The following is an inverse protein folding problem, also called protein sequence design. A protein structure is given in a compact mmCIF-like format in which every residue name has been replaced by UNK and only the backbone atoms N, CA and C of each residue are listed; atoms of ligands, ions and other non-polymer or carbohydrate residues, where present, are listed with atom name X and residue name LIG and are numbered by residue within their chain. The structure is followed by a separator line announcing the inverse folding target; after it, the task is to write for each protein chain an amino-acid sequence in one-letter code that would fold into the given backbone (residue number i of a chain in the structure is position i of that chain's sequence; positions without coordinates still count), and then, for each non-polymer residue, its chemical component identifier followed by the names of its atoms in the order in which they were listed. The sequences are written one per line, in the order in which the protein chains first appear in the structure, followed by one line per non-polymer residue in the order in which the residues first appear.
data_IF_456528841129
#
_entry.id   IF_456528841129
#
_cell.length_a   1.000
_cell.length_b   1.000
_cell.length_c   1.000
_cell.angle_alpha   90.00
_cell.angle_beta   90.00
_cell.angle_gamma   90.00
#
_symmetry.space_group_name_H-M   'P 1'
#
loop_
_entity.id
_entity.type
_entity.pdbx_description
1 polymer ?
#
# COMPACT_ATOMS: atom_id res chain seq x y z
N UNK A 1 3.44 -19.51 -4.23
CA UNK A 1 2.74 -18.10 -4.57
C UNK A 1 3.22 -17.85 -6.06
N UNK A 2 2.12 -17.98 -7.12
CA UNK A 2 2.90 -17.48 -8.62
C UNK A 2 2.94 -16.02 -8.55
N UNK A 3 3.49 -15.22 -8.98
CA UNK A 3 3.78 -13.67 -9.01
C UNK A 3 3.50 -13.16 -10.67
N UNK A 4 2.79 -12.53 -10.69
CA UNK A 4 3.14 -11.87 -12.41
C UNK A 4 3.04 -10.41 -12.48
N UNK A 5 4.78 -9.97 -12.78
CA UNK A 5 4.58 -8.62 -12.68
C UNK A 5 4.34 -7.78 -13.97
N UNK A 6 3.26 -7.04 -13.65
CA UNK A 6 2.53 -6.17 -14.85
C UNK A 6 3.36 -4.64 -14.80
N UNK A 7 4.09 -4.13 -16.03
CA UNK A 7 4.17 -2.71 -16.17
C UNK A 7 3.44 -1.87 -15.98
N UNK A 8 3.06 -1.07 -15.24
CA UNK A 8 2.19 0.43 -15.38
C UNK A 8 2.46 1.77 -15.75
N UNK A 9 3.98 1.83 -15.08
CA UNK A 9 4.12 2.96 -15.20
C UNK A 9 4.30 3.93 -16.35
N UNK A 10 4.72 3.38 -17.35
CA UNK A 10 4.52 3.86 -19.17
C UNK A 10 2.45 4.53 -19.03
N UNK A 11 1.78 3.32 -18.68
CA UNK A 11 0.75 3.72 -19.23
C UNK A 11 -0.10 4.93 -17.95
N UNK A 12 0.53 4.76 -17.14
CA UNK A 12 0.15 6.38 -16.32
C UNK A 12 1.09 7.29 -16.60
N UNK A 13 2.24 7.15 -16.99
CA UNK A 13 2.92 8.61 -17.85
C UNK A 13 1.91 8.64 -19.28
N UNK A 14 1.73 8.18 -19.86
CA UNK A 14 0.86 7.99 -21.35
C UNK A 14 -0.23 9.46 -21.14
N UNK A 15 -1.40 8.55 -19.52
CA UNK A 15 -2.01 9.14 -19.55
C UNK A 15 -1.93 10.61 -18.66
N UNK A 16 -0.78 10.63 -18.02
CA UNK A 16 -0.67 12.44 -17.50
C UNK A 16 -0.39 13.22 -18.70
N UNK A 17 0.49 12.54 -19.68
CA UNK A 17 0.91 13.15 -21.23
C UNK A 17 -0.26 13.57 -21.67
N UNK A 18 -1.56 13.41 -21.41
CA UNK A 18 -2.64 14.27 -22.23
C UNK A 18 -3.29 15.37 -21.14
N UNK A 19 -3.41 16.31 -22.06
CA UNK A 19 -3.74 17.90 -21.38
C UNK A 19 -4.60 17.75 -20.48
N UNK A 20 -4.50 18.06 -19.14
CA UNK A 20 -5.59 18.09 -18.29
C UNK A 20 -7.12 18.11 -18.11
N UNK A 21 -8.16 17.79 -18.15
CA UNK A 21 -9.65 17.98 -18.09
C UNK A 21 -10.30 16.71 -18.92
N UNK A 22 -11.45 16.96 -19.33
CA UNK A 22 -12.14 15.76 -19.67
C UNK A 22 -11.51 14.97 -20.71
N UNK A 23 -10.99 15.53 -21.82
CA UNK A 23 -9.96 13.90 -22.43
C UNK A 23 -9.33 13.32 -21.62
N UNK A 24 -8.79 13.55 -21.07
CA UNK A 24 -7.57 12.69 -20.11
C UNK A 24 -8.39 11.85 -19.34
N UNK A 25 -9.73 12.45 -18.54
CA UNK A 25 -10.48 11.59 -17.68
C UNK A 25 -11.29 10.85 -18.96
N UNK A 26 -12.13 10.70 -19.83
CA UNK A 26 -12.13 9.49 -20.79
C UNK A 26 -11.31 8.56 -21.22
N UNK A 27 -9.94 9.22 -21.71
CA UNK A 27 -8.80 8.37 -22.00
C UNK A 27 -8.64 7.69 -20.56
N UNK A 28 -8.22 7.46 -19.43
CA UNK A 28 -8.10 7.01 -18.19
C UNK A 28 -9.30 6.08 -18.03
N UNK A 29 -10.85 6.23 -18.40
CA UNK A 29 -11.69 5.35 -17.97
C UNK A 29 -11.94 4.30 -19.65
N UNK A 30 -11.01 4.42 -20.47
CA UNK A 30 -10.82 3.41 -21.59
C UNK A 30 -9.78 2.72 -21.50
N UNK A 31 -8.56 3.41 -20.69
CA UNK A 31 -7.47 2.18 -20.64
C UNK A 31 -8.20 1.56 -19.32
N UNK A 32 -8.42 1.79 -18.55
CA UNK A 32 -8.98 0.90 -16.80
C UNK A 32 -10.24 -0.10 -17.29
N UNK A 33 -10.80 0.04 -18.17
CA UNK A 33 -11.89 -0.76 -18.85
C UNK A 33 -12.13 -1.32 -20.12
N UNK A 34 -11.80 -2.62 -20.63
CA UNK A 34 -12.06 -3.21 -21.57
C UNK A 34 -13.20 -3.03 -22.95
N UNK A 35 -14.59 -3.10 -21.99
CA UNK A 35 -15.76 -3.01 -22.75
C UNK A 35 -16.79 -1.98 -21.80
N UNK A 36 -16.41 -1.20 -20.66
CA UNK A 36 -16.84 -0.46 -20.03
C UNK A 36 -17.86 -1.06 -18.89
N UNK A 37 -17.64 -2.86 -18.63
CA UNK A 37 -18.22 -3.00 -17.82
C UNK A 37 -17.27 -4.11 -17.09
N UNK A 38 -16.23 -4.24 -17.78
CA UNK A 38 -15.31 -5.24 -17.06
C UNK A 38 -13.92 -4.33 -16.91
N UNK A 39 -13.23 -4.39 -15.95
CA UNK A 39 -11.98 -3.76 -15.26
C UNK A 39 -11.03 -4.92 -16.01
N UNK A 40 -10.19 -4.16 -16.81
CA UNK A 40 -8.62 -5.17 -17.21
C UNK A 40 -7.51 -4.73 -16.65
N UNK A 41 -7.00 -3.30 -15.89
CA UNK A 41 -6.65 -2.78 -15.34
C UNK A 41 -6.70 -1.99 -13.96
N UNK A 42 -7.24 -2.71 -13.16
CA UNK A 42 -7.99 -1.85 -11.81
C UNK A 42 -6.77 -1.76 -11.14
N UNK A 43 -5.58 -2.01 -10.98
CA UNK A 43 -4.67 -1.32 -10.44
C UNK A 43 -4.46 0.50 -10.98
N UNK A 44 -4.56 0.94 -11.87
CA UNK A 44 -4.82 1.94 -12.19
C UNK A 44 -6.59 2.63 -11.52
N UNK A 45 -7.03 2.10 -10.55
CA UNK A 45 -8.12 2.98 -10.23
C UNK A 45 -7.58 3.71 -8.74
N UNK A 46 -6.15 3.31 -8.29
CA UNK A 46 -5.58 4.45 -7.57
C UNK A 46 -4.84 5.31 -7.81
N UNK A 47 -4.74 5.32 -9.12
CA UNK A 47 -4.05 6.86 -9.43
C UNK A 47 -4.93 7.91 -9.65
N UNK A 48 -4.69 8.79 -9.59
CA UNK A 48 -4.95 10.40 -9.93
C UNK A 48 -4.65 10.65 -11.27
N UNK A 49 -5.92 10.61 -12.11
CA UNK A 49 -6.00 10.77 -13.37
C UNK A 49 -5.79 12.53 -13.58
N UNK A 50 -6.36 13.42 -12.65
CA UNK A 50 -6.48 14.32 -12.68
C UNK A 50 -4.92 15.55 -11.86
N UNK A 51 -3.60 14.40 -11.90
CA UNK A 51 -2.56 15.03 -11.31
C UNK A 51 -1.91 15.62 -11.78
N UNK A 52 -1.54 16.66 -11.32
CA UNK A 52 -0.45 17.86 -11.54
C UNK A 52 1.01 17.28 -12.28
N UNK A 53 1.80 18.44 -12.27
CA UNK A 53 3.14 18.79 -12.65
C UNK A 53 4.02 17.47 -11.89
N UNK A 54 3.63 17.23 -10.29
CA UNK A 54 4.49 16.59 -9.75
C UNK A 54 4.11 15.44 -9.64
N UNK A 55 2.90 14.62 -10.55
CA UNK A 55 2.83 13.51 -10.59
C UNK A 55 3.49 12.86 -11.73
N UNK A 56 3.78 13.87 -12.85
CA UNK A 56 4.48 13.58 -14.04
C UNK A 56 6.05 14.03 -13.81
N UNK A 57 6.43 14.59 -12.96
CA UNK A 57 7.92 14.21 -12.58
C UNK A 57 8.15 13.02 -12.01
N UNK A 58 7.32 12.76 -10.97
CA UNK A 58 7.89 11.59 -10.37
C UNK A 58 7.92 10.07 -11.09
N UNK A 59 6.59 10.06 -12.03
CA UNK A 59 7.01 9.37 -13.42
C UNK A 59 8.28 9.53 -14.37
N UNK A 60 8.30 10.23 -14.41
CA UNK A 60 9.42 10.69 -15.65
C UNK A 60 10.69 9.86 -14.36
N UNK A 61 10.93 10.60 -13.49
CA UNK A 61 11.65 10.04 -12.67
C UNK A 61 12.20 8.31 -12.29
N UNK A 62 10.76 7.69 -12.09
CA UNK A 62 10.71 6.48 -11.90
C UNK A 62 11.19 5.93 -12.93
N UNK A 63 10.87 5.95 -14.51
CA UNK A 63 10.55 5.74 -15.48
C UNK A 63 12.70 5.85 -16.17
N UNK A 64 13.25 6.99 -15.56
CA UNK A 64 14.36 7.23 -15.65
C UNK A 64 15.48 5.93 -14.89
N UNK A 65 14.91 5.51 -13.48
CA UNK A 65 15.84 4.49 -12.71
C UNK A 65 15.01 2.91 -13.03
N UNK A 66 14.40 2.71 -14.40
CA UNK A 66 13.74 1.56 -14.88
C UNK A 66 13.40 0.90 -13.67
N UNK A 67 12.08 1.76 -12.81
CA UNK A 67 11.62 1.57 -11.49
C UNK A 67 10.60 0.57 -11.91
N UNK A 68 9.77 0.03 -13.41
CA UNK A 68 9.46 -1.63 -13.82
C UNK A 68 10.02 -2.16 -14.10
N UNK A 69 11.41 -2.64 -14.22
CA UNK A 69 12.86 -3.63 -14.44
C UNK A 69 12.87 -3.95 -12.88
N UNK A 70 13.17 -3.16 -12.22
CA UNK A 70 13.45 -3.09 -10.32
C UNK A 70 12.28 -3.69 -10.16
N UNK A 71 11.15 -3.43 -9.88
CA UNK A 71 9.73 -3.79 -9.26
C UNK A 71 9.82 -5.55 -10.14
N UNK A 72 9.88 -5.90 -11.13
CA UNK A 72 9.94 -7.05 -12.10
C UNK A 72 10.90 -7.81 -11.43
N UNK A 73 12.41 -7.23 -11.25
CA UNK A 73 13.56 -8.53 -10.46
C UNK A 73 13.01 -8.62 -8.74
N UNK A 74 12.45 -7.50 -8.56
CA UNK A 74 12.09 -7.72 -6.92
C UNK A 74 11.11 -9.21 -7.14
N UNK A 75 10.02 -8.81 -7.80
CA UNK A 75 8.84 -9.97 -8.08
C UNK A 75 9.08 -11.41 -8.37
N UNK A 76 10.03 -11.38 -9.13
CA UNK A 76 10.56 -12.63 -8.97
C UNK A 76 11.55 -13.37 -7.95
N UNK A 77 12.45 -12.42 -7.37
CA UNK A 77 12.82 -12.59 -5.73
C UNK A 77 11.35 -13.51 -5.11
N UNK A 78 10.85 -12.24 -4.89
CA UNK A 78 9.88 -13.01 -4.09
C UNK A 78 9.36 -13.63 -4.20
N UNK A 79 8.78 -13.93 -5.43
CA UNK A 79 7.70 -15.41 -5.84
C UNK A 79 8.66 -16.62 -5.56
N UNK A 80 10.18 -16.63 -6.10
CA UNK A 80 11.15 -17.79 -5.63
C UNK A 80 10.85 -18.13 -4.03
N UNK A 81 11.03 -17.17 -3.13
CA UNK A 81 11.14 -17.01 -1.69
C UNK A 81 9.59 -17.92 -1.34
N UNK A 82 8.28 -17.46 -1.96
CA UNK A 82 7.01 -17.67 -1.58
C UNK A 82 6.25 -19.21 -2.51
N UNK A 83 7.22 -19.83 -3.10
CA UNK A 83 6.81 -20.94 -4.02
C UNK A 83 6.26 -22.03 -3.83
N UNK A 84 5.70 -22.18 -2.31
CA UNK A 84 5.36 -23.48 -1.78
C UNK A 84 4.13 -22.64 -1.19
N UNK A 85 3.97 -21.22 -1.39
CA UNK A 85 2.04 -20.73 -1.17
C UNK A 85 1.40 -20.69 -1.93
N UNK A 86 0.28 -21.23 -1.78
CA UNK A 86 -0.76 -20.86 -2.97
C UNK A 86 -1.09 -19.48 -3.05
N UNK A 87 -1.57 -19.45 -4.40
CA UNK A 87 -2.23 -18.38 -4.78
C UNK A 87 -1.45 -17.35 -6.21
N UNK A 88 -2.35 -17.06 -7.32
CA UNK A 88 -1.91 -16.42 -8.00
C UNK A 88 -2.33 -15.08 -8.50
N UNK A 89 -1.48 -14.19 -8.39
CA UNK A 89 -1.52 -12.65 -8.31
C UNK A 89 -0.91 -12.36 -9.55
N UNK A 90 -1.26 -11.12 -10.02
CA UNK A 90 -0.62 -9.88 -10.81
C UNK A 90 -0.43 -9.05 -9.43
N UNK A 91 1.11 -8.42 -9.92
CA UNK A 91 1.93 -7.83 -8.97
C UNK A 91 2.02 -6.19 -10.10
N UNK A 92 1.64 -4.71 -9.81
CA UNK A 92 1.92 -3.32 -10.41
C UNK A 92 2.48 -2.32 -9.41
N UNK A 93 2.76 -1.86 -9.83
CA UNK A 93 3.17 -0.32 -9.49
C UNK A 93 2.10 0.48 -9.90
N UNK A 94 1.60 1.46 -9.01
CA UNK A 94 1.26 2.26 -9.12
C UNK A 94 1.45 3.83 -8.40
N UNK A 95 1.27 5.04 -8.93
CA UNK A 95 1.41 5.94 -8.20
C UNK A 95 -0.22 6.43 -7.59
N UNK A 96 0.35 6.53 -6.35
CA UNK A 96 -1.31 7.70 -5.44
C UNK A 96 -1.09 8.89 -5.11
N UNK A 97 -1.69 9.59 -5.79
CA UNK A 97 -1.06 11.33 -5.19
C UNK A 97 -2.10 11.74 -4.29
N UNK A 98 -1.10 11.71 -3.48
CA UNK A 98 -1.69 12.58 -2.17
C UNK A 98 -1.11 14.09 -1.77
N UNK A 99 -0.43 14.74 -2.70
CA UNK A 99 -0.23 16.05 -2.68
C UNK A 99 -1.29 17.36 -3.02
N UNK A 100 -2.64 16.77 -3.72
CA UNK A 100 -3.43 16.91 -4.09
C UNK A 100 -4.61 17.20 -3.07
N UNK A 101 -4.72 18.25 -2.28
CA UNK A 101 -5.43 18.08 -1.13
C UNK A 101 -7.35 17.87 -1.84
N UNK A 102 -7.70 16.66 -1.37
CA UNK A 102 -9.02 16.85 -1.70
C UNK A 102 -9.44 15.30 -2.90
N UNK A 103 -8.11 14.76 -2.84
CA UNK A 103 -8.63 13.87 -4.06
C UNK A 103 -8.11 12.22 -3.25
N UNK A 104 -7.45 12.53 -2.30
CA UNK A 104 -6.89 11.47 -1.69
C UNK A 104 -6.60 11.88 -0.26
N UNK A 105 -6.80 11.01 1.02
CA UNK A 105 -6.23 11.27 2.53
C UNK A 105 -5.03 10.33 2.08
N UNK A 106 -3.65 10.64 2.67
CA UNK A 106 -2.86 9.32 2.60
C UNK A 106 -3.42 8.29 3.56
N UNK A 107 -3.53 8.92 4.81
CA UNK A 107 -3.67 7.85 5.66
C UNK A 107 -4.97 6.76 5.33
N UNK A 108 -5.87 7.52 5.70
CA UNK A 108 -7.16 6.42 4.54
C UNK A 108 -6.74 5.94 3.70
N UNK A 109 -6.33 5.91 2.18
CA UNK A 109 -5.50 5.17 1.45
C UNK A 109 -4.26 4.02 2.21
N UNK A 110 -3.46 4.60 3.05
CA UNK A 110 -2.79 3.55 2.95
C UNK A 110 -3.67 2.41 4.44
N UNK A 111 -4.37 2.89 5.00
CA UNK A 111 -5.43 1.58 6.22
C UNK A 111 -5.67 0.85 4.88
N UNK A 112 -6.84 1.70 3.66
CA UNK A 112 -7.28 0.63 2.72
C UNK A 112 -6.50 -0.50 2.32
N UNK A 113 -5.19 0.15 1.55
CA UNK A 113 -4.02 -0.64 0.78
C UNK A 113 -3.11 -1.60 1.48
N UNK A 114 -3.30 -1.60 3.24
CA UNK A 114 -2.77 -2.57 4.23
C UNK A 114 -3.57 -3.26 4.90
N UNK A 115 -4.79 -2.99 4.91
CA UNK A 115 -6.00 -3.74 5.81
C UNK A 115 -7.15 -3.89 4.92
N UNK A 116 -7.17 -3.33 3.82
CA UNK A 116 -8.54 -4.12 3.07
C UNK A 116 -8.19 -5.02 1.80
N UNK A 117 -6.84 -5.40 1.95
CA UNK A 117 -6.23 -6.88 1.04
C UNK A 117 -7.05 -7.81 1.60
N UNK A 118 -8.19 -8.18 0.83
CA UNK A 118 -8.82 -9.57 0.71
C UNK A 118 -9.38 -10.05 -0.44
N UNK A 119 -9.39 -11.47 0.15
CA UNK A 119 -9.96 -12.24 -1.24
C UNK A 119 -11.74 -11.34 -1.68
N UNK A 120 -12.12 -11.19 -2.85
CA UNK A 120 -13.44 -10.68 -3.05
C UNK A 120 -14.16 -10.64 -2.58
N UNK A 121 -15.16 -9.76 -1.52
CA UNK A 121 -16.61 -9.28 -0.54
C UNK A 121 -17.21 -11.29 -0.87
N UNK A 122 -17.53 -11.80 -0.20
CA UNK A 122 -18.91 -12.64 -0.12
C UNK A 122 -19.63 -12.48 -1.73
N UNK A 123 -20.14 -13.57 -2.34
CA UNK A 123 -21.08 -13.21 -3.79
C UNK A 123 -22.59 -12.23 -2.99
N UNK A 124 -22.61 -11.56 -2.40
CA UNK A 124 -23.73 -10.88 -1.89
C UNK A 124 -23.22 -9.45 -2.42
N UNK A 125 -21.95 -9.14 -2.10
CA UNK A 125 -21.92 -7.65 -2.49
C UNK A 125 -21.66 -7.81 -4.20
N UNK A 126 -22.61 -7.00 -4.78
CA UNK A 126 -22.42 -6.67 -5.77
C UNK A 126 -21.48 -5.79 -6.50
N UNK A 127 -20.05 -6.57 -6.22
CA UNK A 127 -18.57 -5.68 -6.64
C UNK A 127 -19.33 -6.72 -7.98
N UNK A 128 -18.99 -6.01 -9.49
CA UNK A 128 -18.33 -6.94 -10.44
C UNK A 128 -17.04 -7.94 -10.73
N UNK A 129 -17.69 -9.10 -11.01
CA UNK A 129 -16.52 -10.27 -11.00
C UNK A 129 -15.37 -9.80 -12.20
N UNK A 130 -14.73 -8.67 -12.09
CA UNK A 130 -14.41 -7.97 -12.45
C UNK A 130 -12.21 -8.93 -12.54
N UNK A 131 -11.97 -9.50 -11.67
CA UNK A 131 -10.59 -9.94 -12.29
C UNK A 131 -10.85 -11.91 -12.11
N UNK A 132 -10.44 -12.33 -12.80
CA UNK A 132 -9.97 -13.30 -12.72
C UNK A 132 -8.45 -13.75 -12.43
N UNK A 133 -7.60 -12.70 -11.95
CA UNK A 133 -7.09 -12.75 -11.06
C UNK A 133 -6.53 -11.68 -9.73
N UNK A 134 -6.04 -11.82 -8.54
CA UNK A 134 -5.96 -11.01 -7.53
C UNK A 134 -4.83 -10.09 -8.25
N UNK A 135 -4.74 -8.76 -7.76
CA UNK A 135 -4.12 -8.05 -8.17
C UNK A 135 -3.61 -7.04 -6.44
N UNK A 136 -1.93 -7.04 -6.61
CA UNK A 136 -1.32 -6.91 -5.61
C UNK A 136 -0.87 -5.45 -5.88
N UNK A 137 -0.99 -4.04 -5.43
CA UNK A 137 -0.24 -2.74 -5.93
C UNK A 137 1.13 -2.74 -5.05
N UNK A 138 2.07 -2.64 -4.98
CA UNK A 138 2.92 -1.75 -4.72
C UNK A 138 2.67 -0.28 -5.06
N UNK A 139 2.21 0.18 -4.03
CA UNK A 139 2.38 1.99 -3.97
C UNK A 139 2.96 2.78 -3.73
N UNK A 140 3.05 3.78 -4.46
CA UNK A 140 4.64 4.89 -4.69
C UNK A 140 3.71 6.01 -4.33
N UNK A 141 3.96 7.26 -3.92
CA UNK A 141 2.91 8.54 -2.87
C UNK A 141 3.84 9.38 -3.68
N UNK A 142 3.02 10.47 -4.34
CA UNK A 142 3.47 11.74 -4.73
C UNK A 142 4.41 12.76 -4.19
N UNK A 143 3.89 12.33 -2.95
CA UNK A 143 4.86 13.47 -1.95
C UNK A 143 6.09 12.55 -1.81
N UNK A 144 6.73 11.52 -2.11
CA UNK A 144 7.99 10.34 -2.07
C UNK A 144 8.74 10.57 -2.74
N UNK A 145 10.29 10.53 -2.61
CA UNK A 145 11.56 10.34 -3.88
C UNK A 145 11.30 9.48 -4.66
N UNK A 146 11.55 9.19 -6.13
CA UNK A 146 11.65 8.26 -6.97
C UNK A 146 13.01 7.52 -6.22
N UNK A 147 13.32 6.31 -5.80
CA UNK A 147 14.41 6.07 -5.44
C UNK A 147 14.39 3.78 -5.54
N UNK A 148 15.31 2.68 -6.00
CA UNK A 148 15.15 1.97 -5.88
C UNK A 148 14.32 1.14 -4.75
N UNK A 149 15.00 1.96 -3.93
CA UNK A 149 14.45 1.25 -2.27
C UNK A 149 13.06 1.70 -2.10
N UNK A 150 12.81 2.70 -2.91
CA UNK A 150 11.40 2.56 -2.83
C UNK A 150 10.82 1.81 -3.50
N UNK A 151 11.14 1.55 -4.87
CA UNK A 151 10.30 0.79 -5.40
C UNK A 151 10.38 -0.38 -4.76
N UNK A 152 11.08 -1.27 -4.28
CA UNK A 152 11.58 -2.52 -3.75
C UNK A 152 10.72 -2.79 -2.70
N UNK A 153 11.01 -1.58 -1.56
CA UNK A 153 9.81 -1.49 -0.37
C UNK A 153 8.46 -1.50 -0.74
N UNK A 154 7.78 -0.87 -1.55
CA UNK A 154 6.21 -1.01 -2.07
C UNK A 154 6.27 -1.89 -2.69
N UNK A 155 7.32 -2.66 -3.27
CA UNK A 155 6.67 -4.45 -3.76
C UNK A 155 6.76 -5.27 -3.00
N UNK A 156 7.49 -5.41 -2.23
CA UNK A 156 7.64 -6.28 -0.98
C UNK A 156 7.19 -6.43 0.08
N UNK A 157 6.57 -5.02 0.72
CA UNK A 157 5.76 -4.95 1.29
C UNK A 157 4.00 -5.33 0.98
N UNK A 158 3.75 -4.97 -0.52
CA UNK A 158 2.69 -5.51 -1.14
C UNK A 158 2.42 -7.40 -1.40
N UNK A 159 3.29 -8.00 -1.76
CA UNK A 159 3.70 -9.19 -2.09
C UNK A 159 3.56 -9.95 -0.63
N UNK A 160 4.67 -9.35 0.70
CA UNK A 160 4.26 -10.31 1.71
C UNK A 160 3.07 -9.89 2.51
N UNK A 161 2.46 -8.87 2.25
CA UNK A 161 0.91 -8.78 3.05
C UNK A 161 0.03 -9.74 2.30
N UNK A 162 0.13 -10.13 1.09
CA UNK A 162 -0.79 -10.69 0.53
C UNK A 162 -0.35 -11.89 0.69
N UNK A 163 0.70 -12.58 0.75
CA UNK A 163 0.96 -13.73 1.45
C UNK A 163 0.57 -14.33 2.78
N UNK A 164 0.42 -12.77 4.08
CA UNK A 164 0.42 -13.06 5.75
C UNK A 164 -0.95 -13.10 5.53
N UNK A 165 -1.86 -12.29 4.51
CA UNK A 165 -3.12 -12.99 4.52
C UNK A 165 -3.88 -13.74 4.34
N UNK A 166 -3.13 -14.08 3.64
CA UNK A 166 -3.76 -15.65 2.46
C UNK A 166 -3.45 -16.88 3.64
N UNK A 167 -2.63 -16.72 4.89
CA UNK A 167 -2.03 -17.29 5.78
C UNK A 167 -3.02 -17.12 7.00
N UNK A 168 -2.98 -16.23 7.46
CA UNK A 168 -3.82 -15.80 9.03
C UNK A 168 -5.07 -15.41 8.69
N UNK A 169 -5.45 -14.90 7.61
CA UNK A 169 -6.58 -14.10 7.31
C UNK A 169 -6.84 -12.63 7.42
N UNK A 170 -7.52 -11.98 7.21
CA UNK A 170 -7.70 -10.38 7.16
C UNK A 170 -7.41 -9.69 8.22
N UNK A 171 -6.47 -8.88 8.73
CA UNK A 171 -5.97 -8.86 10.55
C UNK A 171 -7.14 -7.57 10.04
N UNK A 172 -7.98 -7.81 11.58
CA UNK A 172 -9.56 -7.16 12.12
C UNK A 172 -9.52 -6.21 13.43
N UNK A 173 -8.65 -6.76 14.67
CA UNK A 173 -8.11 -5.61 15.46
C UNK A 173 -6.85 -4.71 14.98
N UNK A 174 -6.38 -4.36 16.10
CA UNK A 174 -5.34 -2.89 16.13
C UNK A 174 -4.43 -3.97 16.59
N UNK A 175 -4.47 -4.83 17.52
CA UNK A 175 -3.47 -6.12 18.00
C UNK A 175 -2.93 -6.99 16.42
N UNK A 176 -4.02 -7.48 15.66
CA UNK A 176 -3.70 -8.10 14.32
C UNK A 176 -2.83 -7.47 13.97
N UNK A 177 -3.48 -6.02 13.35
CA UNK A 177 -3.04 -4.97 12.76
C UNK A 177 -1.33 -5.02 12.57
N UNK A 178 -1.09 -4.51 14.04
CA UNK A 178 0.13 -4.33 14.11
C UNK A 178 1.56 -5.72 14.09
N UNK A 179 0.45 -6.67 14.62
CA UNK A 179 1.50 -8.01 14.00
C UNK A 179 1.88 -7.98 12.65
N UNK A 180 0.94 -7.94 11.34
CA UNK A 180 0.87 -8.26 10.52
C UNK A 180 1.76 -7.17 9.55
N UNK A 181 1.07 -5.81 10.05
CA UNK A 181 2.47 -4.90 9.66
C UNK A 181 4.38 -5.07 10.02
N UNK A 182 4.28 -5.44 11.24
CA UNK A 182 5.36 -5.49 12.00
C UNK A 182 5.87 -7.14 11.13
N UNK A 183 5.60 -8.14 10.98
CA UNK A 183 5.95 -9.57 9.94
C UNK A 183 6.47 -9.06 8.73
N UNK A 184 5.11 -8.33 8.27
CA UNK A 184 5.57 -7.56 6.62
C UNK A 184 6.71 -6.83 6.46
N UNK A 185 6.48 -5.35 7.37
CA UNK A 185 7.98 -4.71 6.90
C UNK A 185 8.64 -5.43 7.49
N UNK A 186 9.07 -6.13 8.51
CA UNK A 186 10.52 -7.05 8.70
C UNK A 186 10.91 -7.74 7.57
N UNK A 187 9.86 -8.38 7.28
CA UNK A 187 9.92 -9.81 6.12
C UNK A 187 10.97 -8.96 4.70
N UNK A 188 10.16 -7.41 4.52
CA UNK A 188 10.54 -6.71 3.08
C UNK A 188 11.84 -6.12 3.58
N UNK A 189 12.14 -6.13 4.54
CA UNK A 189 13.54 -5.30 5.25
C UNK A 189 13.60 -4.13 5.54
N UNK A 190 12.58 -3.81 5.51
CA UNK A 190 11.97 -2.16 5.76
C UNK A 190 12.57 -1.66 7.22
N UNK A 191 13.53 -0.50 6.55
CA UNK A 191 14.10 0.18 7.75
C UNK A 191 13.58 1.28 8.91
N UNK A 192 12.54 1.65 8.12
CA UNK A 192 11.75 2.50 8.38
C UNK A 192 10.21 2.41 8.64
N UNK A 193 9.25 3.18 9.56
CA UNK A 193 9.22 3.90 10.58
C UNK A 193 10.12 3.30 11.56
N UNK A 194 10.92 4.37 12.07
CA UNK A 194 11.76 4.27 13.40
C UNK A 194 11.34 5.38 14.47
N UNK A 195 11.71 4.86 15.75
CA UNK A 195 11.19 5.72 17.18
C UNK A 195 12.41 4.97 17.74
N UNK A 196 12.57 5.91 18.89
CA UNK A 196 13.47 5.84 19.53
C UNK A 196 13.14 5.03 21.01
N UNK A 197 13.81 4.45 21.96
CA UNK A 197 13.39 3.64 23.14
C UNK A 197 12.17 4.07 23.84
N UNK A 198 12.08 5.85 24.03
CA UNK A 198 11.13 6.50 24.85
C UNK A 198 10.08 6.68 24.42
N UNK A 199 9.83 6.76 23.05
CA UNK A 199 8.95 6.73 22.10
C UNK A 199 8.05 5.50 21.84
N UNK A 200 9.46 4.64 22.06
CA UNK A 200 8.46 3.24 21.66
C UNK A 200 7.88 2.51 23.00
N UNK A 201 8.35 2.92 24.37
CA UNK A 201 7.64 2.50 25.26
C UNK A 201 6.55 3.33 25.85
N UNK A 202 6.49 4.88 25.32
CA UNK A 202 5.43 5.62 25.33
C UNK A 202 4.17 5.58 24.28
N UNK A 203 4.50 4.67 22.81
CA UNK A 203 3.78 4.31 22.07
C UNK A 203 3.13 3.31 22.94
N UNK A 204 3.85 2.17 23.60
CA UNK A 204 3.19 0.97 23.78
C UNK A 204 2.11 1.12 24.70
N UNK A 205 2.54 1.95 25.54
CA UNK A 205 1.43 2.45 26.84
C UNK A 205 0.26 3.03 26.68
N UNK A 206 0.47 4.24 25.50
CA UNK A 206 -0.32 4.87 24.96
C UNK A 206 -1.50 3.70 23.55
N UNK A 207 -1.30 2.31 22.75
CA UNK A 207 -1.99 2.15 22.06
C UNK A 207 -2.34 0.45 23.55
N UNK A 208 -1.97 0.29 24.58
CA UNK A 208 -2.62 -0.97 25.17
C UNK A 208 -3.73 -0.92 25.05
N UNK A 209 -4.49 0.55 25.71
CA UNK A 209 -6.21 0.01 25.90
C UNK A 209 -7.16 0.07 24.25
N UNK A 210 -6.23 -0.14 23.14
CA UNK A 210 -7.01 0.35 22.10
C UNK A 210 -6.76 -1.48 21.24
N UNK A 211 -5.74 -2.57 21.85
CA UNK A 211 -5.46 -3.09 20.97
C UNK A 211 -6.24 -4.40 20.89
N UNK A 212 -7.82 -4.31 21.06
CA UNK A 212 -8.86 -4.94 20.97
C UNK A 212 -9.77 -4.00 20.07
N UNK A 213 -9.58 -2.82 19.62
CA UNK A 213 -10.20 -2.11 18.90
C UNK A 213 -10.24 -2.92 17.36
N UNK A 214 -11.73 -2.55 16.79
CA UNK A 214 -11.88 -2.98 15.38
C UNK A 214 -11.99 -1.86 14.37
N UNK A 215 -12.73 -0.60 14.62
CA UNK A 215 -13.00 0.49 14.03
C UNK A 215 -11.81 1.08 13.59
N UNK A 216 -12.40 1.56 12.27
CA UNK A 216 -11.10 2.09 11.34
C UNK A 216 -10.51 3.54 11.98
N UNK A 217 -11.12 4.73 12.51
CA UNK A 217 -10.70 5.60 12.81
C UNK A 217 -9.52 5.30 14.62
N UNK A 218 -9.64 4.40 15.23
CA UNK A 218 -8.98 4.02 16.60
C UNK A 218 -7.40 3.23 15.50
N UNK A 219 -7.72 2.65 14.59
CA UNK A 219 -6.60 2.03 13.99
C UNK A 219 -6.19 2.72 13.27
N UNK A 220 -6.52 3.91 12.55
CA UNK A 220 -5.62 5.18 12.36
C UNK A 220 -5.12 5.81 13.03
N UNK A 221 -5.53 6.43 13.76
CA UNK A 221 -5.09 7.12 15.32
C UNK A 221 -4.07 6.48 15.44
N UNK A 222 -3.93 5.38 15.80
CA UNK A 222 -2.90 4.33 16.46
C UNK A 222 -2.07 4.08 15.66
N UNK A 223 -1.76 3.74 14.07
CA UNK A 223 -1.16 3.26 13.46
C UNK A 223 -0.12 4.01 12.89
N UNK A 224 -0.92 5.35 12.58
CA UNK A 224 -0.06 6.40 11.58
C UNK A 224 0.09 7.95 12.55
N UNK A 225 -0.52 7.88 14.05
CA UNK A 225 -0.07 8.65 14.94
C UNK A 225 -0.78 9.82 14.66
N UNK A 226 -0.63 11.01 14.96
CA UNK A 226 -1.45 12.61 15.26
C UNK A 226 -1.36 13.41 14.49
N UNK A 227 -0.55 13.16 13.24
CA UNK A 227 -0.91 14.06 12.10
C UNK A 227 -1.81 13.36 10.81
N UNK A 228 -1.88 11.96 11.28
CA UNK A 228 -3.21 11.15 10.69
C UNK A 228 -4.43 11.65 11.09
N UNK A 229 -4.22 11.35 13.03
CA UNK A 229 -5.68 12.53 13.65
C UNK A 229 -6.53 13.51 12.92
N UNK A 230 -4.68 14.76 13.26
CA UNK A 230 -5.54 16.07 12.79
C UNK A 230 -5.97 15.92 11.36
N UNK A 231 -5.57 15.57 10.65
CA UNK A 231 -5.97 15.18 8.80
C UNK A 231 -7.17 14.84 8.89
N UNK A 232 -7.76 13.74 9.73
CA UNK A 232 -8.99 13.37 9.38
C UNK A 232 -10.18 13.88 10.45
N UNK A 233 -9.91 15.31 11.39
CA UNK A 233 -10.01 15.31 12.17
C UNK A 233 -10.50 14.64 13.87
N UNK A 234 -9.46 13.70 14.17
CA UNK A 234 -9.36 13.12 15.00
C UNK A 234 -8.81 13.47 16.29
N UNK A 235 -8.76 13.41 17.57
CA UNK A 235 -8.37 13.84 18.76
C UNK A 235 -6.78 13.12 18.81
N UNK A 236 -6.02 14.37 18.92
CA UNK A 236 -4.48 14.00 18.96
C UNK A 236 -4.13 12.94 20.28
N UNK A 237 -3.76 12.07 20.30
CA UNK A 237 -2.74 11.28 21.28
C UNK A 237 -1.75 11.28 21.98
N UNK A 238 -0.71 11.80 21.34
CA UNK A 238 0.45 12.50 21.60
C UNK A 238 1.24 11.47 20.91
N UNK A 239 0.99 11.03 20.12
CA UNK A 239 1.68 9.69 19.47
C UNK A 239 2.59 10.67 18.10
N UNK A 240 3.28 10.13 18.03
CA UNK A 240 4.51 10.60 17.02
C UNK A 240 4.18 9.82 15.37
N UNK A 241 4.49 10.19 14.31
CA UNK A 241 4.37 9.99 13.24
C UNK A 241 4.42 8.91 13.14
N UNK A 242 3.65 8.16 12.40
CA UNK A 242 3.55 5.99 12.13
C UNK A 242 4.06 5.74 13.30
N UNK A 243 3.46 6.06 14.10
CA UNK A 243 4.23 5.49 15.72
C UNK A 243 3.74 3.98 16.24
N UNK A 244 2.87 3.34 15.80
CA UNK A 244 2.14 2.28 15.82
C UNK A 244 2.64 1.38 14.71
N UNK A 245 3.34 1.69 13.94
CA UNK A 245 3.85 1.14 12.31
C UNK A 245 5.87 1.01 13.00
N UNK A 246 6.27 1.85 13.19
CA UNK A 246 7.40 2.38 13.91
C UNK A 246 7.40 0.62 15.17
N UNK A 247 6.46 0.58 15.85
CA UNK A 247 6.60 -0.57 17.06
C UNK A 247 6.11 -1.36 16.67
N UNK A 248 5.23 -1.54 15.48
CA UNK A 248 5.30 -3.29 14.69
C UNK A 248 6.37 -3.41 14.76
N UNK A 249 7.18 -2.89 13.53
CA UNK A 249 8.12 -3.48 13.19
C UNK A 249 9.61 -3.43 14.34
N UNK A 250 9.74 -2.84 14.93
CA UNK A 250 10.26 -3.15 16.02
C UNK A 250 10.24 -4.18 17.02
N UNK A 251 8.89 -4.72 17.38
CA UNK A 251 8.58 -5.75 17.98
C UNK A 251 9.07 -7.12 17.18
N UNK A 252 8.75 -6.89 15.54
CA UNK A 252 9.24 -8.27 14.99
C UNK A 252 10.51 -8.19 14.71
N UNK A 253 11.39 -7.43 14.51
CA UNK A 253 12.89 -7.62 14.50
C UNK A 253 13.20 -8.18 16.07
N UNK A 254 12.49 -7.81 17.17
CA UNK A 254 13.17 -8.40 18.27
C UNK A 254 12.65 -9.69 18.80
N UNK A 255 11.60 -10.05 17.50
CA UNK A 255 11.12 -11.65 17.73
C UNK A 255 11.91 -12.51 16.80
N UNK A 256 12.77 -12.02 15.50
CA UNK A 256 13.40 -12.57 14.93
C UNK A 256 14.93 -12.75 15.27
N UNK A 257 15.17 -12.21 16.19
CA UNK A 257 16.70 -12.32 16.72
C UNK A 257 16.63 -13.34 17.94
N UNK A 258 15.50 -13.94 18.58
CA UNK A 258 14.71 -14.91 19.48
C UNK A 258 15.17 -16.35 18.85
N UNK A 259 14.94 -16.20 18.18
CA UNK A 259 14.80 -17.94 17.24
C UNK A 259 16.03 -18.46 16.06
#
# INVERSE_FOLDING_TARGET
MKLDYVPLLHIQRELQGIPRGMGRFRQYLRTISLDGANLELPSLLAMNPMGKDHVTALLDALLALDADGVAARTVAEASAQLADEPGDFKVALVIVDDLMGGWTNRYAEEFTHRFQVGPPAPPDFRLPRWTKHYWVNGVLWSSEAATERAVREAVLTAVYRAAYVQRHGPARTLRAMLTQEGCVMAQAGCTEPVLDEEDIAYTREVLAPFLDADDKRTAIECLFGDAAGRTLGFTPRGLSPWAGLALALHDARRTDHRT
#
